data_IF_861421138036
#
_entry.id   IF_861421138036
#
_cell.length_a   1.000
_cell.length_b   1.000
_cell.length_c   1.000
_cell.angle_alpha   90.00
_cell.angle_beta   90.00
_cell.angle_gamma   90.00
#
_symmetry.space_group_name_H-M   'P 1'
#
loop_
_entity.id
_entity.type
_entity.pdbx_description
1 polymer ?
#
# COMPACT_ATOMS: atom_id res chain seq x y z
N UNK A 1 59.19 -13.33 6.29
CA UNK A 1 59.10 -12.49 6.04
C UNK A 1 59.06 -12.57 4.50
N UNK A 2 58.05 -11.68 3.96
CA UNK A 2 57.73 -11.78 2.83
C UNK A 2 58.34 -10.99 2.04
N UNK A 3 59.47 -10.98 0.59
CA UNK A 3 60.64 -9.87 -0.06
C UNK A 3 59.65 -9.81 -1.03
N UNK A 4 58.84 -8.94 -1.14
CA UNK A 4 58.00 -8.29 -2.27
C UNK A 4 57.59 -6.51 -2.52
N UNK A 5 58.32 -5.82 -1.05
CA UNK A 5 58.16 -4.52 -1.06
C UNK A 5 59.91 -3.67 -1.50
N UNK A 6 60.46 -3.97 -1.81
CA UNK A 6 62.17 -3.32 -1.94
C UNK A 6 62.34 -2.60 -3.67
N UNK A 7 61.72 -2.90 -4.27
CA UNK A 7 61.60 -2.25 -5.90
C UNK A 7 60.55 -1.39 -5.77
N UNK A 8 61.22 0.01 -6.66
CA UNK A 8 60.59 1.66 -6.72
C UNK A 8 59.02 1.17 -7.95
N UNK A 9 59.29 -0.14 -8.48
CA UNK A 9 58.51 -0.77 -9.74
C UNK A 9 57.13 -1.70 -9.00
N UNK A 10 57.53 -1.76 -7.60
CA UNK A 10 57.01 -2.90 -6.96
C UNK A 10 56.11 -2.24 -6.50
N UNK A 11 56.28 -0.65 -5.94
CA UNK A 11 55.54 0.34 -4.91
C UNK A 11 54.63 1.16 -5.98
N UNK A 12 55.28 1.09 -7.06
CA UNK A 12 54.31 1.57 -8.23
C UNK A 12 52.97 1.16 -8.45
N UNK A 13 52.97 -0.21 -8.64
CA UNK A 13 51.83 -1.16 -9.24
C UNK A 13 51.59 -1.62 -8.35
N UNK A 14 51.76 -2.02 -6.66
CA UNK A 14 50.83 -1.90 -5.61
C UNK A 14 49.76 -0.37 -5.61
N UNK A 15 50.25 1.10 -5.71
CA UNK A 15 49.82 1.70 -5.56
C UNK A 15 48.77 2.11 -6.40
N UNK A 16 49.08 1.37 -7.87
CA UNK A 16 47.70 1.57 -8.95
C UNK A 16 46.80 0.08 -8.80
N UNK A 17 47.51 -0.81 -8.25
CA UNK A 17 46.45 -1.93 -7.83
C UNK A 17 45.27 -1.60 -6.84
N UNK A 18 45.92 -0.79 -5.85
CA UNK A 18 45.11 -0.30 -4.47
C UNK A 18 43.78 1.28 -4.98
N UNK A 19 44.38 1.74 -5.78
CA UNK A 19 43.85 2.86 -6.53
C UNK A 19 42.85 2.54 -7.21
N UNK A 20 43.01 1.21 -8.12
CA UNK A 20 41.61 0.63 -9.01
C UNK A 20 40.45 -0.09 -8.12
N UNK A 21 41.61 -0.62 -6.91
CA UNK A 21 40.56 -1.36 -5.78
C UNK A 21 40.18 -0.46 -5.22
N UNK A 22 40.31 0.42 -4.53
CA UNK A 22 39.70 1.95 -4.46
C UNK A 22 38.39 2.40 -5.39
N UNK A 23 38.55 2.48 -6.76
CA UNK A 23 38.11 3.45 -7.74
C UNK A 23 36.58 2.21 -8.29
N UNK A 24 37.03 1.04 -8.09
CA UNK A 24 35.67 -0.44 -7.94
C UNK A 24 34.76 0.06 -7.71
N UNK A 25 34.38 0.51 -6.24
CA UNK A 25 33.13 1.03 -5.68
C UNK A 25 32.55 2.01 -6.66
N UNK A 26 33.03 3.30 -7.08
CA UNK A 26 32.89 4.06 -8.04
C UNK A 26 32.14 3.93 -9.55
N UNK A 27 32.94 2.61 -9.94
CA UNK A 27 32.79 2.31 -11.20
C UNK A 27 31.41 1.20 -11.13
N UNK A 28 31.57 0.62 -10.33
CA UNK A 28 30.01 0.07 -10.10
C UNK A 28 28.70 0.68 -9.89
N UNK A 29 29.18 1.71 -8.74
CA UNK A 29 27.88 2.44 -8.96
C UNK A 29 27.47 3.51 -10.13
N UNK A 30 28.03 3.87 -10.45
CA UNK A 30 28.25 4.75 -12.24
C UNK A 30 27.36 3.18 -13.11
N UNK A 31 28.13 2.26 -13.43
CA UNK A 31 27.45 1.33 -14.52
C UNK A 31 26.16 0.82 -13.34
N UNK A 32 26.03 0.94 -11.95
CA UNK A 32 24.38 0.48 -11.86
C UNK A 32 23.78 1.48 -12.14
N UNK A 33 24.16 2.85 -12.13
CA UNK A 33 23.10 4.21 -12.32
C UNK A 33 22.90 3.99 -13.99
N UNK A 34 23.99 3.76 -14.78
CA UNK A 34 23.57 3.95 -15.91
C UNK A 34 22.70 3.19 -16.56
N UNK A 35 22.69 1.60 -16.55
CA UNK A 35 21.91 0.43 -16.77
C UNK A 35 20.42 0.99 -16.19
N UNK A 36 20.43 1.43 -14.65
CA UNK A 36 19.19 1.59 -14.09
C UNK A 36 18.51 2.79 -15.07
N UNK A 37 19.35 4.02 -15.43
CA UNK A 37 18.77 5.21 -16.47
C UNK A 37 18.26 4.55 -17.82
N UNK A 38 18.83 3.87 -18.52
CA UNK A 38 18.09 3.15 -19.83
C UNK A 38 17.40 2.31 -19.52
N UNK A 39 17.27 1.45 -18.29
CA UNK A 39 16.21 0.64 -18.36
C UNK A 39 14.63 1.81 -18.21
N UNK A 40 14.73 2.54 -17.26
CA UNK A 40 13.99 3.78 -17.12
C UNK A 40 13.28 4.38 -18.12
N UNK A 41 13.96 4.96 -19.37
CA UNK A 41 13.90 5.75 -20.49
C UNK A 41 13.18 4.88 -21.40
N UNK A 42 13.66 3.09 -21.65
CA UNK A 42 12.80 2.26 -21.91
C UNK A 42 11.44 1.77 -21.49
N UNK A 43 11.43 1.74 -20.52
CA UNK A 43 10.07 1.40 -19.90
C UNK A 43 9.13 2.65 -19.65
N UNK A 44 9.48 4.36 -19.81
CA UNK A 44 8.39 5.13 -20.10
C UNK A 44 8.21 4.76 -21.29
N UNK A 45 9.18 4.76 -22.46
CA UNK A 45 8.40 5.00 -24.22
C UNK A 45 7.68 3.69 -24.02
N UNK A 46 7.57 2.68 -23.75
CA UNK A 46 6.78 1.39 -23.60
C UNK A 46 5.03 1.80 -22.69
N UNK A 47 5.44 2.72 -21.51
CA UNK A 47 4.43 3.01 -20.54
C UNK A 47 3.57 4.06 -21.73
N UNK A 48 4.35 4.98 -22.53
CA UNK A 48 3.46 5.75 -23.63
C UNK A 48 2.77 5.18 -24.66
N UNK A 49 3.47 4.27 -24.98
CA UNK A 49 2.88 3.50 -26.36
C UNK A 49 1.96 2.82 -26.08
N UNK A 50 1.93 2.52 -24.52
CA UNK A 50 0.60 1.73 -24.13
C UNK A 50 -0.50 2.67 -23.28
N UNK A 51 -0.43 3.86 -23.70
CA UNK A 51 -1.27 4.71 -22.95
C UNK A 51 -1.45 4.84 -21.63
N UNK A 52 -0.18 4.82 -21.28
CA UNK A 52 -0.25 5.09 -19.60
C UNK A 52 0.07 6.50 -19.51
N UNK A 53 -0.67 6.80 -18.36
CA UNK A 53 -0.34 8.24 -17.56
C UNK A 53 0.91 8.06 -16.75
N UNK A 54 1.99 9.11 -16.68
CA UNK A 54 3.26 9.43 -16.41
C UNK A 54 3.15 10.63 -15.23
N UNK A 55 1.91 11.31 -15.46
CA UNK A 55 2.03 12.91 -14.53
C UNK A 55 0.55 12.55 -14.59
N UNK A 56 0.01 13.53 -13.39
CA UNK A 56 -1.68 14.13 -13.12
C UNK A 56 -2.21 14.40 -14.39
N UNK A 57 -1.52 15.27 -15.05
CA UNK A 57 -1.95 16.69 -16.21
C UNK A 57 -3.09 15.02 -17.36
N UNK A 58 -2.30 13.99 -17.39
CA UNK A 58 -2.93 12.83 -17.96
C UNK A 58 -4.10 12.00 -17.83
N UNK A 59 -4.39 12.07 -16.55
CA UNK A 59 -5.23 11.39 -15.68
C UNK A 59 -6.58 12.10 -16.75
N UNK A 60 -8.05 11.10 -16.12
CA UNK A 60 -9.14 11.96 -16.69
C UNK A 60 -9.53 12.17 -15.47
N UNK A 61 -9.67 13.76 -15.82
CA UNK A 61 -10.05 14.54 -14.54
C UNK A 61 -11.85 14.10 -15.06
N UNK A 62 -12.67 14.21 -13.75
CA UNK A 62 -13.74 14.94 -13.87
C UNK A 62 -14.19 16.30 -13.67
N UNK A 63 -14.66 17.24 -14.50
CA UNK A 63 -14.90 18.34 -14.16
C UNK A 63 -14.88 18.71 -12.41
N UNK A 64 -14.16 20.06 -12.16
CA UNK A 64 -13.72 20.43 -10.89
C UNK A 64 -15.79 20.39 -10.61
N UNK A 65 -16.37 19.95 -9.07
CA UNK A 65 -17.50 20.20 -8.34
C UNK A 65 -17.48 20.83 -7.67
N UNK A 66 -18.78 21.80 -7.88
CA UNK A 66 -18.77 23.03 -6.88
C UNK A 66 -18.69 22.26 -5.50
N UNK A 67 -18.41 23.56 -4.29
CA UNK A 67 -18.60 23.26 -3.44
C UNK A 67 -19.77 22.57 -2.04
N UNK A 68 -20.67 22.53 -2.75
CA UNK A 68 -21.72 22.04 -2.02
C UNK A 68 -21.98 20.96 -2.52
N UNK A 69 -21.32 20.39 -3.80
CA UNK A 69 -21.38 18.99 -4.20
C UNK A 69 -20.11 18.16 -4.05
N UNK A 70 -19.22 18.42 -3.57
CA UNK A 70 -18.09 17.96 -3.06
C UNK A 70 -17.76 17.19 -1.79
N UNK A 71 -17.93 16.22 -1.31
CA UNK A 71 -17.86 15.56 -0.08
C UNK A 71 -16.85 15.31 0.49
N UNK A 72 -15.68 15.87 -0.55
CA UNK A 72 -13.92 15.57 -0.19
C UNK A 72 -13.46 16.65 1.39
N UNK A 73 -14.32 18.14 1.48
CA UNK A 73 -13.86 18.34 2.38
C UNK A 73 -14.43 18.13 3.42
N UNK A 74 -15.48 17.28 3.31
CA UNK A 74 -15.94 17.15 5.59
C UNK A 74 -15.37 15.82 5.16
N UNK A 75 -14.94 14.94 4.24
CA UNK A 75 -14.58 13.47 4.81
C UNK A 75 -12.86 14.09 5.08
N UNK A 76 -12.51 14.47 4.74
CA UNK A 76 -11.01 14.65 5.10
C UNK A 76 -10.96 15.77 6.38
N UNK A 77 -11.73 16.65 6.68
CA UNK A 77 -11.46 16.64 8.29
C UNK A 77 -11.46 15.23 8.77
N UNK A 78 -12.91 14.69 8.67
CA UNK A 78 -13.16 13.18 9.68
C UNK A 78 -11.37 12.58 9.41
N UNK A 79 -10.93 12.57 8.33
CA UNK A 79 -9.63 11.50 8.22
C UNK A 79 -8.33 12.28 9.30
N UNK A 80 -8.01 13.88 8.84
CA UNK A 80 -7.49 14.26 10.29
C UNK A 80 -7.63 13.71 11.49
N UNK A 81 -8.93 14.10 11.91
CA UNK A 81 -9.73 13.65 13.26
C UNK A 81 -9.74 12.10 13.60
N UNK A 82 -9.12 11.06 12.73
CA UNK A 82 -9.23 9.94 12.74
C UNK A 82 -9.35 9.64 14.43
N UNK A 83 -8.62 9.92 15.64
CA UNK A 83 -9.54 10.13 17.17
C UNK A 83 -11.16 10.12 17.49
N UNK A 84 -11.71 10.64 16.40
CA UNK A 84 -12.68 10.66 16.34
C UNK A 84 -13.73 9.26 16.39
N UNK A 85 -13.21 8.33 15.79
CA UNK A 85 -14.08 6.93 15.58
C UNK A 85 -13.16 6.29 17.28
N UNK A 86 -13.76 6.19 17.73
CA UNK A 86 -13.37 5.24 19.23
C UNK A 86 -13.25 3.91 18.72
N UNK A 87 -12.21 3.20 19.14
CA UNK A 87 -11.93 1.95 18.46
C UNK A 87 -13.15 0.79 19.18
N UNK A 88 -13.07 0.82 20.17
CA UNK A 88 -14.10 -0.04 21.19
C UNK A 88 -15.67 0.52 20.41
N UNK A 89 -16.32 1.48 19.93
CA UNK A 89 -17.11 1.40 19.07
C UNK A 89 -17.62 1.16 17.80
N UNK A 90 -16.19 1.60 17.33
CA UNK A 90 -16.19 0.78 15.35
C UNK A 90 -16.14 -0.75 16.07
N UNK A 91 -15.69 -1.40 16.81
CA UNK A 91 -15.21 -2.72 17.16
C UNK A 91 -16.68 -3.01 17.40
N UNK A 92 -17.89 -2.53 18.05
CA UNK A 92 -18.69 -2.77 18.24
C UNK A 92 -19.87 -2.96 17.37
N UNK A 93 -19.76 -2.02 16.66
CA UNK A 93 -20.52 -2.31 15.34
C UNK A 93 -19.84 -2.97 14.58
N UNK A 94 -18.69 -3.02 14.07
CA UNK A 94 -18.17 -4.17 13.43
C UNK A 94 -18.86 -5.65 13.81
N UNK A 95 -18.53 -6.43 14.88
CA UNK A 95 -19.56 -7.39 15.31
C UNK A 95 -20.73 -7.44 15.37
N UNK A 96 -21.50 -6.01 15.22
CA UNK A 96 -23.12 -6.28 14.92
C UNK A 96 -23.44 -6.31 14.00
N UNK A 97 -22.41 -5.88 12.62
CA UNK A 97 -22.41 -6.15 10.89
C UNK A 97 -22.65 -8.01 10.60
N UNK A 98 -21.24 -8.28 11.49
CA UNK A 98 -20.63 -10.17 11.58
C UNK A 98 -21.76 -10.79 11.88
N UNK A 99 -22.85 -9.84 13.01
CA UNK A 99 -23.68 -11.00 13.47
C UNK A 99 -25.39 -10.36 13.12
N UNK A 100 -25.38 -10.11 11.79
CA UNK A 100 -26.50 -9.25 11.60
C UNK A 100 -27.55 -10.45 11.29
N UNK A 101 -27.74 -11.36 11.26
CA UNK A 101 -28.55 -12.53 10.80
C UNK A 101 -29.00 -12.75 12.43
N UNK A 102 -27.88 -13.01 13.62
CA UNK A 102 -28.46 -13.20 14.93
C UNK A 102 -27.92 -11.99 15.72
N UNK A 103 -28.81 -11.05 15.66
CA UNK A 103 -29.13 -10.22 16.70
C UNK A 103 -29.39 -10.60 18.17
N UNK A 104 -30.45 -11.16 18.09
CA UNK A 104 -30.77 -11.72 19.33
C UNK A 104 -30.18 -12.21 20.32
N UNK A 105 -28.83 -12.49 20.38
CA UNK A 105 -27.85 -13.61 20.94
C UNK A 105 -27.60 -12.66 22.26
N UNK A 106 -27.30 -13.27 23.77
CA UNK A 106 -26.87 -12.54 24.38
C UNK A 106 -25.44 -11.97 24.25
N UNK A 107 -24.56 -12.08 23.17
CA UNK A 107 -23.53 -12.02 22.62
C UNK A 107 -23.65 -10.10 21.44
N UNK A 108 -24.65 -10.51 21.14
CA UNK A 108 -24.75 -9.33 20.65
C UNK A 108 -25.60 -8.20 20.90
N UNK A 109 -26.05 -8.68 22.13
CA UNK A 109 -26.72 -7.15 22.90
C UNK A 109 -26.03 -6.49 23.71
N UNK A 110 -24.83 -7.29 23.85
CA UNK A 110 -23.52 -6.55 24.65
C UNK A 110 -22.59 -5.39 23.55
N UNK A 111 -22.81 -5.95 22.15
CA UNK A 111 -22.54 -4.96 21.21
C UNK A 111 -23.40 -3.98 20.83
N UNK A 112 -24.80 -4.28 20.83
CA UNK A 112 -25.79 -3.30 20.60
C UNK A 112 -25.76 -2.14 21.55
N UNK A 113 -25.52 -2.29 22.51
CA UNK A 113 -25.51 -1.53 23.96
C UNK A 113 -24.50 -0.48 23.94
N UNK A 114 -23.64 -1.40 23.66
CA UNK A 114 -21.75 -0.49 23.70
C UNK A 114 -21.92 0.53 22.05
N UNK A 115 -22.46 0.01 21.58
CA UNK A 115 -23.17 1.10 19.96
C UNK A 115 -23.66 1.84 20.48
N UNK A 116 -24.91 1.81 20.77
CA UNK A 116 -26.20 2.75 21.31
C UNK A 116 -25.54 4.17 22.45
N UNK A 117 -24.69 3.43 22.83
CA UNK A 117 -23.82 4.77 23.82
C UNK A 117 -22.97 5.59 22.84
N UNK A 118 -22.60 4.60 22.30
CA UNK A 118 -21.82 5.80 21.12
C UNK A 118 -22.05 6.83 20.05
N UNK A 119 -23.78 5.97 19.79
CA UNK A 119 -24.66 6.77 18.77
C UNK A 119 -24.72 8.14 19.53
N UNK A 120 -25.04 8.23 20.42
CA UNK A 120 -25.00 9.34 21.64
C UNK A 120 -23.67 10.50 21.68
N UNK A 121 -23.16 10.06 22.26
CA UNK A 121 -21.82 10.62 22.07
C UNK A 121 -21.00 11.53 20.59
N UNK A 122 -21.36 10.38 19.59
CA UNK A 122 -20.57 10.74 18.39
C UNK A 122 -21.76 10.82 17.26
N UNK A 123 -22.67 11.81 17.85
CA UNK A 123 -23.85 12.41 16.68
C UNK A 123 -23.24 13.47 15.84
N UNK A 124 -22.48 14.00 15.83
CA UNK A 124 -21.95 14.82 14.75
C UNK A 124 -21.28 14.59 14.21
N UNK A 125 -20.28 13.07 14.44
CA UNK A 125 -19.89 12.25 12.92
C UNK A 125 -20.67 11.69 12.72
N UNK A 126 -21.81 11.11 12.68
CA UNK A 126 -22.88 10.79 12.14
C UNK A 126 -23.24 11.92 10.89
N UNK A 127 -23.82 12.86 11.42
CA UNK A 127 -24.38 13.70 11.03
C UNK A 127 -22.99 14.14 9.58
N UNK A 128 -22.19 14.47 9.88
CA UNK A 128 -20.80 14.71 8.96
C UNK A 128 -21.01 13.91 7.60
N UNK A 129 -20.92 12.54 8.14
CA UNK A 129 -20.88 11.08 7.27
C UNK A 129 -22.25 11.60 6.67
N UNK A 130 -23.54 11.46 7.26
CA UNK A 130 -24.59 11.65 6.36
C UNK A 130 -24.59 12.81 5.07
N UNK A 131 -24.04 13.82 5.94
CA UNK A 131 -23.94 15.11 4.96
C UNK A 131 -23.06 14.86 3.76
N UNK A 132 -22.01 14.53 4.15
CA UNK A 132 -20.90 14.08 2.68
C UNK A 132 -21.63 13.05 2.05
N UNK A 133 -22.67 11.95 2.49
CA UNK A 133 -23.27 10.94 1.53
C UNK A 133 -24.32 11.19 0.66
N UNK A 134 -25.07 13.02 1.47
CA UNK A 134 -25.52 13.30 0.28
C UNK A 134 -25.37 13.88 -0.81
N UNK A 135 -23.47 14.43 -0.97
CA UNK A 135 -22.90 15.04 -2.37
C UNK A 135 -22.69 14.04 -3.13
N UNK A 136 -22.90 14.08 -4.56
CA UNK A 136 -22.39 13.33 -5.77
C UNK A 136 -20.76 12.83 -6.25
N UNK A 137 -19.89 13.89 -5.27
CA UNK A 137 -19.02 13.90 -5.79
C UNK A 137 -18.00 13.64 -4.79
N UNK A 138 -16.69 13.51 -5.12
CA UNK A 138 -15.30 13.05 -3.97
C UNK A 138 -14.05 13.51 -4.47
N UNK A 139 -13.84 14.78 -4.76
CA UNK A 139 -12.69 14.86 -5.09
C UNK A 139 -11.87 15.24 -3.40
N UNK A 140 -10.94 14.54 -2.72
CA UNK A 140 -10.45 14.44 -1.61
C UNK A 140 -9.40 15.77 -1.82
N UNK A 141 -9.39 16.93 -2.46
CA UNK A 141 -8.22 17.30 -3.20
C UNK A 141 -7.11 16.89 -3.46
N UNK A 142 -7.31 15.37 -3.34
CA UNK A 142 -5.88 14.74 -3.45
C UNK A 142 -5.15 15.16 -4.82
N UNK A 143 -5.36 16.31 -5.13
CA UNK A 143 -3.53 16.74 -5.74
C UNK A 143 -2.81 15.62 -5.58
N UNK A 144 -2.43 15.24 -7.10
CA UNK A 144 -1.00 14.43 -6.27
C UNK A 144 -0.01 15.29 -6.20
N UNK A 145 -0.52 16.44 -5.28
CA UNK A 145 0.07 17.34 -4.50
C UNK A 145 1.65 16.07 -3.57
N UNK A 146 2.77 16.92 -4.06
CA UNK A 146 4.09 16.15 -3.43
C UNK A 146 4.03 15.76 -1.84
N UNK A 147 2.63 16.17 -1.23
CA UNK A 147 2.95 15.61 0.36
C UNK A 147 1.93 14.85 0.60
N UNK A 148 0.84 14.58 0.11
CA UNK A 148 -0.07 13.70 0.42
C UNK A 148 -0.09 11.85 0.34
N UNK A 149 -0.06 11.63 1.74
CA UNK A 149 0.26 10.36 1.40
C UNK A 149 -1.84 9.82 1.98
N UNK A 150 -2.00 9.38 0.98
CA UNK A 150 -3.20 7.89 0.99
C UNK A 150 -3.01 6.51 1.11
N UNK A 151 -2.39 6.34 2.71
CA UNK A 151 -2.02 4.94 2.84
C UNK A 151 -3.36 4.86 3.59
N UNK A 152 -3.88 3.40 3.47
CA UNK A 152 -4.42 2.60 3.68
C UNK A 152 -5.07 2.88 5.09
N UNK A 153 -4.36 3.60 5.56
CA UNK A 153 -5.39 4.11 7.25
C UNK A 153 -5.96 5.20 7.24
N UNK A 154 -5.03 6.23 5.72
CA UNK A 154 -5.98 7.51 5.71
C UNK A 154 -7.70 6.99 5.34
N UNK A 155 -7.75 6.07 4.40
CA UNK A 155 -8.89 5.73 3.91
C UNK A 155 -9.78 5.02 5.00
N UNK A 156 -9.41 4.47 6.19
CA UNK A 156 -10.22 3.47 6.67
C UNK A 156 -11.05 4.16 7.23
N UNK A 157 -11.81 5.45 7.27
CA UNK A 157 -12.75 6.55 7.43
C UNK A 157 -14.14 6.18 6.69
N UNK A 158 -13.62 5.73 5.26
CA UNK A 158 -14.60 5.39 4.24
C UNK A 158 -15.66 3.64 4.66
N UNK A 159 -14.75 2.99 5.18
CA UNK A 159 -14.87 1.46 5.89
C UNK A 159 -15.50 1.88 7.17
N UNK A 160 -15.01 2.36 8.41
CA UNK A 160 -15.02 3.09 9.53
C UNK A 160 -16.98 3.40 9.34
N UNK A 161 -16.82 4.73 8.70
CA UNK A 161 -18.09 5.32 8.64
C UNK A 161 -19.08 4.11 7.72
N UNK A 162 -19.16 3.60 6.90
CA UNK A 162 -19.95 2.38 6.53
C UNK A 162 -20.25 1.48 7.11
N UNK A 163 -19.35 0.83 8.24
CA UNK A 163 -19.24 -0.07 8.98
C UNK A 163 -20.59 0.41 10.21
N UNK A 164 -20.60 1.85 10.71
CA UNK A 164 -21.32 2.77 11.46
C UNK A 164 -22.60 2.74 10.90
N UNK A 165 -22.65 3.25 9.63
CA UNK A 165 -23.98 3.78 9.36
C UNK A 165 -24.75 2.40 8.82
N UNK A 166 -23.97 1.21 8.67
CA UNK A 166 -24.49 -0.28 8.72
C UNK A 166 -25.16 -0.60 9.67
N UNK A 167 -24.06 -0.65 10.67
CA UNK A 167 -24.77 -1.01 12.34
C UNK A 167 -25.62 -0.48 12.65
N UNK A 168 -26.11 0.82 12.57
CA UNK A 168 -27.12 1.94 13.10
C UNK A 168 -28.48 1.59 11.78
N UNK A 169 -28.45 0.92 10.83
CA UNK A 169 -29.41 0.21 9.97
C UNK A 169 -29.81 -0.65 10.46
N UNK A 170 -29.05 -1.52 10.91
CA UNK A 170 -29.21 -2.94 11.44
C UNK A 170 -30.24 -2.72 12.81
N UNK A 171 -30.18 -1.79 13.46
CA UNK A 171 -30.81 -1.59 14.87
C UNK A 171 -31.83 -0.78 15.14
N UNK A 172 -32.47 -0.40 13.31
CA UNK A 172 -33.48 0.77 13.16
C UNK A 172 -34.72 -0.16 13.19
N UNK A 173 -35.75 0.13 13.71
CA UNK A 173 -37.12 -0.21 13.83
C UNK A 173 -37.98 0.25 12.50
N UNK A 174 -37.99 1.21 12.06
CA UNK A 174 -38.10 1.55 10.68
C UNK A 174 -37.24 1.11 9.29
N UNK A 175 -37.85 0.63 8.69
CA UNK A 175 -37.53 -0.21 7.83
C UNK A 175 -36.86 1.14 6.79
N UNK A 176 -38.07 2.42 6.51
CA UNK A 176 -37.42 3.48 5.76
C UNK A 176 -35.90 4.20 6.23
N UNK A 177 -36.09 3.94 7.46
CA UNK A 177 -34.54 5.17 8.02
C UNK A 177 -33.77 3.72 7.86
N UNK A 178 -33.79 2.36 7.92
CA UNK A 178 -32.80 1.53 7.91
C UNK A 178 -31.90 1.11 6.19
N UNK A 179 -33.20 1.27 5.49
CA UNK A 179 -32.57 1.12 4.47
C UNK A 179 -32.04 2.40 3.52
N UNK A 180 -32.08 3.91 4.01
CA UNK A 180 -31.71 4.71 3.95
C UNK A 180 -29.98 5.12 4.12
N UNK A 181 -30.01 4.80 5.70
CA UNK A 181 -28.27 4.17 6.24
C UNK A 181 -27.55 3.31 5.30
N UNK A 182 -28.60 1.91 4.58
CA UNK A 182 -28.01 1.05 4.14
C UNK A 182 -27.15 2.35 2.60
N UNK A 183 -28.13 3.13 2.07
CA UNK A 183 -27.73 3.93 1.01
C UNK A 183 -26.13 4.56 0.87
N UNK A 184 -26.98 5.23 2.78
CA UNK A 184 -25.20 6.33 3.31
C UNK A 184 -24.04 5.50 2.72
N UNK A 185 -24.42 4.26 3.37
CA UNK A 185 -22.87 3.13 3.60
C UNK A 185 -22.67 2.66 2.48
N UNK A 186 -23.31 2.72 1.41
CA UNK A 186 -23.04 2.05 -0.46
C UNK A 186 -22.53 3.57 -0.98
N UNK A 187 -23.04 4.63 -0.52
CA UNK A 187 -22.87 5.74 -1.17
C UNK A 187 -21.06 5.81 -0.50
N UNK A 188 -20.69 6.12 0.13
CA UNK A 188 -19.19 5.92 1.00
C UNK A 188 -18.31 5.06 0.16
N UNK A 189 -18.75 4.06 -0.47
CA UNK A 189 -17.63 3.14 -1.47
C UNK A 189 -18.07 3.71 -2.75
N UNK A 190 -18.84 4.24 -3.10
CA UNK A 190 -18.92 5.07 -4.55
C UNK A 190 -18.39 6.56 -4.58
N UNK A 191 -17.85 7.27 -3.25
CA UNK A 191 -16.99 8.26 -2.99
C UNK A 191 -15.77 8.28 -3.24
N UNK A 192 -15.13 7.01 -1.96
CA UNK A 192 -14.13 6.31 -2.73
C UNK A 192 -13.39 5.80 -3.85
N UNK A 193 -14.19 5.04 -4.67
CA UNK A 193 -14.02 4.86 -5.67
C UNK A 193 -14.14 5.84 -7.18
N UNK A 194 -14.22 7.15 -7.21
CA UNK A 194 -13.72 8.34 -7.57
C UNK A 194 -12.38 8.75 -8.01
N UNK A 195 -11.78 8.33 -6.66
CA UNK A 195 -10.11 8.45 -6.37
C UNK A 195 -9.43 6.96 -7.16
N UNK A 196 -8.44 7.47 -8.44
CA UNK A 196 -8.26 6.27 -9.06
C UNK A 196 -6.99 6.11 -8.57
N UNK A 197 -7.17 5.38 -7.48
CA UNK A 197 -5.80 4.50 -6.78
C UNK A 197 -6.40 3.15 -6.42
N UNK A 198 -5.61 2.04 -6.20
CA UNK A 198 -5.94 0.58 -5.96
C UNK A 198 -6.58 0.34 -4.64
N UNK A 199 -5.47 1.52 -3.59
CA UNK A 199 -6.17 1.33 -2.39
C UNK A 199 -7.89 1.89 -1.82
N UNK A 200 -7.95 2.92 -3.01
CA UNK A 200 -9.45 3.36 -2.94
C UNK A 200 -10.60 2.45 -3.28
N UNK A 201 -10.24 1.21 -4.58
CA UNK A 201 -10.69 0.40 -5.00
C UNK A 201 -11.14 -0.69 -4.02
N UNK A 202 -9.98 -0.75 -3.14
CA UNK A 202 -9.96 -1.95 -2.29
C UNK A 202 -11.14 -1.69 -1.31
N UNK A 203 -10.79 -0.03 -0.65
CA UNK A 203 -11.63 0.50 0.56
C UNK A 203 -13.32 0.67 -0.50
N UNK A 204 -13.68 1.13 -1.22
CA UNK A 204 -14.79 0.94 -1.87
C UNK A 204 -15.15 -0.46 -1.83
N UNK A 205 -14.73 -1.66 -2.22
CA UNK A 205 -14.94 -2.93 -2.01
C UNK A 205 -15.43 -3.49 -0.75
N UNK A 206 -14.35 -3.01 0.24
CA UNK A 206 -14.76 -3.88 1.55
C UNK A 206 -16.24 -2.43 2.04
N UNK A 207 -16.43 -1.19 2.02
CA UNK A 207 -17.36 -0.63 2.17
C UNK A 207 -19.14 -1.00 1.57
N UNK A 208 -18.82 -1.45 0.16
CA UNK A 208 -19.68 -1.90 -0.31
C UNK A 208 -20.07 -4.01 0.08
N UNK A 209 -19.49 -4.22 0.74
CA UNK A 209 -19.35 -5.31 1.46
C UNK A 209 -20.12 -5.44 2.08
N UNK A 210 -19.56 -4.65 3.31
CA UNK A 210 -20.47 -3.62 4.46
C UNK A 210 -21.97 -3.92 4.38
N UNK A 211 -21.96 -2.80 3.38
CA UNK A 211 -23.59 -2.48 3.45
C UNK A 211 -24.50 -3.66 2.73
N UNK A 212 -23.78 -4.03 1.84
CA UNK A 212 -24.34 -5.62 1.37
C UNK A 212 -24.88 -6.67 2.52
N UNK A 213 -24.12 -6.35 3.31
CA UNK A 213 -24.12 -7.91 4.37
C UNK A 213 -25.65 -7.12 5.41
N UNK A 214 -25.32 -5.89 5.47
CA UNK A 214 -26.73 -5.12 6.17
C UNK A 214 -27.71 -5.12 5.24
N UNK A 215 -27.52 -4.61 3.84
CA UNK A 215 -28.49 -4.99 2.92
C UNK A 215 -29.45 -6.18 3.07
N UNK A 216 -28.83 -7.12 2.70
CA UNK A 216 -29.51 -8.57 2.70
C UNK A 216 -29.78 -8.88 4.38
N UNK A 217 -29.60 -9.10 5.45
CA UNK A 217 -29.90 -8.76 6.82
C UNK A 217 -31.31 -8.19 6.41
N UNK A 218 -31.64 -6.75 6.17
CA UNK A 218 -32.43 -5.82 6.29
C UNK A 218 -33.59 -6.59 5.52
N UNK A 219 -33.06 -7.10 4.20
CA UNK A 219 -34.20 -7.58 3.19
C UNK A 219 -34.59 -9.27 3.73
N UNK A 220 -34.64 -9.84 4.68
CA UNK A 220 -34.21 -11.01 5.36
C UNK A 220 -35.82 -10.55 6.36
N UNK A 221 -34.90 -9.45 7.13
CA UNK A 221 -36.19 -9.23 8.47
C UNK A 221 -37.32 -8.26 7.80
N UNK A 222 -37.17 -7.81 6.82
CA UNK A 222 -38.62 -6.54 6.78
C UNK A 222 -39.34 -7.33 4.99
N UNK A 223 -38.52 -8.19 4.41
CA UNK A 223 -38.88 -8.65 2.94
C UNK A 223 -38.35 -7.32 1.58
N UNK A 224 -38.86 -8.09 0.89
CA UNK A 224 -38.52 -6.78 0.04
C UNK A 224 -39.80 -5.57 -0.17
N UNK A 225 -39.37 -4.42 -0.57
CA UNK A 225 -39.70 -3.62 -0.44
C UNK A 225 -39.60 -2.45 -1.28
N UNK A 226 -40.36 -0.94 -1.82
CA UNK A 226 -39.97 0.03 -2.58
C UNK A 226 -38.65 0.68 -2.30
N UNK A 227 -38.01 1.12 -1.05
CA UNK A 227 -36.81 1.04 0.03
C UNK A 227 -35.87 -0.04 -0.70
N UNK A 228 -35.98 -1.30 -0.08
CA UNK A 228 -35.20 -2.14 -0.95
C UNK A 228 -34.37 -2.39 -2.26
N UNK A 229 -35.76 -1.90 -3.24
CA UNK A 229 -35.39 -1.97 -4.72
C UNK A 229 -34.49 -0.73 -4.56
N UNK A 230 -34.89 0.59 -4.47
CA UNK A 230 -33.77 1.51 -4.53
C UNK A 230 -32.81 1.56 -4.02
N UNK A 231 -32.60 0.99 -2.41
CA UNK A 231 -31.18 0.23 -2.03
C UNK A 231 -30.31 -0.13 -2.64
N UNK A 232 -31.28 -1.15 -4.07
CA UNK A 232 -30.23 -2.18 -4.96
C UNK A 232 -29.67 -1.38 -5.72
N UNK A 233 -29.95 -0.37 -6.05
CA UNK A 233 -29.44 0.51 -7.35
C UNK A 233 -28.36 1.57 -6.63
N UNK A 234 -28.50 1.52 -4.99
CA UNK A 234 -27.28 2.26 -4.52
C UNK A 234 -25.41 2.06 -4.83
N UNK A 235 -25.37 0.07 -5.11
CA UNK A 235 -24.19 -0.07 -4.78
C UNK A 235 -24.15 0.01 -6.65
N UNK A 236 -23.28 0.71 -6.81
CA UNK A 236 -22.83 1.19 -8.07
C UNK A 236 -21.86 0.09 -8.31
N UNK A 237 -21.20 -0.42 -10.18
CA UNK A 237 -20.16 -0.85 -10.66
C UNK A 237 -19.48 -0.23 -10.14
N UNK A 238 -18.12 -0.80 -9.72
CA UNK A 238 -16.77 -0.34 -9.40
C UNK A 238 -16.45 0.50 -10.47
N UNK A 239 -15.79 1.48 -10.84
CA UNK A 239 -14.70 1.92 -12.11
C UNK A 239 -13.90 0.68 -12.45
N UNK A 240 -13.94 0.61 -13.84
CA UNK A 240 -13.31 -0.37 -14.62
C UNK A 240 -11.89 -0.51 -13.71
N UNK A 241 -11.20 -1.78 -13.69
CA UNK A 241 -9.63 -1.99 -13.61
C UNK A 241 -8.36 -1.03 -13.75
N UNK A 242 -8.75 -0.81 -14.58
CA UNK A 242 -7.63 0.17 -15.69
C UNK A 242 -7.76 1.41 -14.91
N UNK A 243 -9.12 2.30 -14.70
CA UNK A 243 -8.77 3.49 -14.38
C UNK A 243 -8.15 3.61 -12.78
N UNK A 244 -8.02 2.68 -11.89
CA UNK A 244 -7.30 2.47 -10.99
C UNK A 244 -5.65 2.13 -10.71
N UNK A 245 -5.31 1.54 -11.84
CA UNK A 245 -4.10 1.75 -12.16
C UNK A 245 -3.19 3.03 -12.51
N UNK A 246 -4.24 3.36 -13.50
CA UNK A 246 -3.33 4.85 -14.00
C UNK A 246 -3.14 5.96 -12.93
N UNK A 247 -3.92 5.72 -11.70
CA UNK A 247 -3.49 6.85 -10.83
C UNK A 247 -2.11 6.14 -10.13
N UNK A 248 -2.65 5.09 -9.80
CA UNK A 248 -1.23 4.17 -9.06
C UNK A 248 0.37 4.48 -9.74
N UNK A 249 0.14 4.64 -11.12
CA UNK A 249 1.48 4.97 -11.80
C UNK A 249 1.85 6.20 -11.02
N UNK A 250 1.21 7.06 -11.51
CA UNK A 250 1.58 8.65 -11.26
C UNK A 250 1.66 8.76 -10.47
N UNK A 251 1.34 8.44 -9.21
CA UNK A 251 1.01 8.40 -7.47
C UNK A 251 2.93 7.93 -7.51
N UNK A 252 3.24 6.86 -7.55
CA UNK A 252 4.23 6.02 -7.63
C UNK A 252 5.51 6.92 -8.09
N UNK A 253 5.18 7.39 -9.34
CA UNK A 253 6.63 8.43 -9.91
C UNK A 253 6.65 9.94 -9.54
N UNK A 254 5.23 10.53 -8.35
CA UNK A 254 5.61 11.38 -7.97
C UNK A 254 6.13 11.15 -6.70
N UNK A 255 6.15 10.11 -6.06
CA UNK A 255 6.86 9.97 -4.75
C UNK A 255 8.56 9.47 -5.17
N UNK A 256 8.69 8.56 -6.06
CA UNK A 256 9.79 8.91 -6.87
C UNK A 256 11.08 10.36 -7.21
N UNK A 257 10.03 11.11 -7.61
CA UNK A 257 10.59 12.82 -7.70
C UNK A 257 10.67 13.36 -6.70
N UNK A 258 9.61 13.03 -5.42
CA UNK A 258 9.99 13.58 -4.01
C UNK A 258 11.27 13.06 -3.90
N UNK A 259 11.79 11.94 -3.54
CA UNK A 259 12.62 11.37 -2.94
C UNK A 259 14.34 11.72 -3.71
N UNK A 260 13.93 11.72 -5.42
CA UNK A 260 15.26 13.09 -6.24
C UNK A 260 15.59 14.20 -4.84
N UNK A 261 13.82 14.68 -5.32
CA UNK A 261 14.36 16.31 -4.76
C UNK A 261 14.93 16.02 -3.02
N UNK A 262 14.83 15.22 -2.36
CA UNK A 262 15.22 15.69 -0.89
C UNK A 262 14.04 15.63 0.08
N UNK A 263 12.95 15.74 -0.59
CA UNK A 263 11.59 16.22 -0.01
C UNK A 263 10.71 14.91 0.61
N UNK A 264 11.43 13.58 0.32
CA UNK A 264 11.15 12.70 1.74
C UNK A 264 12.55 12.09 1.82
N UNK A 265 12.84 11.92 3.04
CA UNK A 265 13.62 10.42 3.91
C UNK A 265 13.40 9.28 3.61
N UNK A 266 13.92 8.48 3.50
CA UNK A 266 14.05 6.91 3.68
C UNK A 266 13.90 6.58 5.02
N UNK A 267 13.29 7.27 5.90
CA UNK A 267 13.84 7.26 7.31
C UNK A 267 14.89 7.68 8.20
N UNK A 268 15.20 7.47 9.06
CA UNK A 268 16.66 7.98 9.93
C UNK A 268 17.05 6.81 9.90
N UNK A 269 17.79 6.46 8.79
CA UNK A 269 19.25 5.42 8.97
C UNK A 269 19.82 5.17 7.88
N UNK A 270 19.56 5.80 6.72
CA UNK A 270 19.67 5.81 5.51
C UNK A 270 21.05 6.92 4.94
N UNK A 271 21.96 7.27 4.86
CA UNK A 271 22.57 8.07 4.30
C UNK A 271 21.79 8.65 2.54
N UNK A 272 21.36 9.33 2.49
CA UNK A 272 21.07 10.24 1.30
C UNK A 272 21.79 9.38 -0.40
N UNK A 273 22.99 9.23 -0.18
CA UNK A 273 23.51 8.79 -1.22
C UNK A 273 23.28 7.42 -1.84
N UNK A 274 22.78 6.56 -0.67
CA UNK A 274 22.12 5.67 -1.02
C UNK A 274 20.94 4.98 -1.57
N UNK A 275 20.33 6.04 -1.48
CA UNK A 275 18.71 6.12 -2.20
C UNK A 275 18.33 7.09 -3.52
N UNK A 276 19.56 7.55 -4.04
CA UNK A 276 19.73 8.11 -5.37
C UNK A 276 19.84 6.90 -6.37
N UNK A 277 21.03 6.19 -6.41
CA UNK A 277 21.22 5.30 -7.09
C UNK A 277 20.41 3.87 -7.44
N UNK A 278 19.89 3.83 -6.62
CA UNK A 278 18.59 2.83 -6.77
C UNK A 278 17.22 3.30 -7.27
N UNK A 279 16.97 4.46 -6.91
CA UNK A 279 15.90 4.60 -7.70
C UNK A 279 15.41 4.69 -9.05
N UNK A 280 16.49 4.80 -10.40
CA UNK A 280 16.27 4.47 -11.17
C UNK A 280 15.66 3.20 -11.89
N UNK A 281 16.30 2.08 -10.75
CA UNK A 281 16.31 0.91 -10.96
C UNK A 281 14.30 0.61 -10.93
N UNK A 282 14.10 1.12 -9.46
CA UNK A 282 12.97 0.61 -8.47
C UNK A 282 11.76 1.49 -9.87
N UNK A 283 12.12 2.70 -10.35
CA UNK A 283 10.95 2.74 -11.20
C UNK A 283 10.73 2.36 -12.66
N UNK A 284 11.88 2.22 -13.15
CA UNK A 284 11.77 0.77 -13.97
C UNK A 284 11.05 -0.38 -13.85
N UNK A 285 11.44 -1.04 -12.74
CA UNK A 285 10.88 -2.07 -12.08
C UNK A 285 9.04 -1.68 -11.83
N UNK A 286 9.33 -0.35 -10.93
CA UNK A 286 7.55 -0.45 -10.62
C UNK A 286 6.71 0.04 -12.16
N UNK A 287 7.09 0.45 -13.13
CA UNK A 287 6.28 0.75 -14.71
C UNK A 287 6.61 -0.45 -15.38
N UNK A 288 7.25 -1.88 -14.97
CA UNK A 288 7.54 -3.25 -15.61
C UNK A 288 6.21 -3.56 -15.04
N UNK A 289 5.58 -3.83 -13.56
CA UNK A 289 4.55 -4.34 -12.96
C UNK A 289 3.58 -4.02 -13.15
N UNK A 290 3.22 -2.82 -13.51
CA UNK A 290 2.39 -2.19 -13.26
C UNK A 290 1.81 -2.26 -15.43
N UNK A 291 2.62 -2.16 -16.29
CA UNK A 291 2.36 -2.71 -17.06
C UNK A 291 2.30 -4.03 -17.77
N UNK A 292 2.48 -4.99 -17.03
CA UNK A 292 2.27 -6.30 -17.04
C UNK A 292 0.73 -6.56 -16.35
N UNK A 293 0.97 -5.68 -14.86
CA UNK A 293 -1.05 -5.80 -14.68
C UNK A 293 -1.98 -5.40 -15.54
N UNK A 294 -1.66 -4.28 -15.91
CA UNK A 294 -2.37 -3.20 -16.80
C UNK A 294 -3.36 -4.06 -18.55
N UNK A 295 -2.09 -5.23 -19.18
CA UNK A 295 -2.11 -5.72 -19.94
C UNK A 295 -2.92 -6.92 -19.05
N UNK A 296 -2.41 -7.87 -18.35
CA UNK A 296 -3.47 -8.31 -18.23
C UNK A 296 -4.98 -8.53 -17.27
N UNK A 297 -5.58 -7.40 -16.85
CA UNK A 297 -6.48 -6.92 -16.91
C UNK A 297 -7.03 -6.53 -17.99
N UNK A 298 -6.71 -6.02 -19.32
CA UNK A 298 -7.30 -5.70 -20.36
C UNK A 298 -7.72 -7.02 -21.27
N UNK A 299 -6.93 -7.95 -21.04
CA UNK A 299 -7.17 -8.96 -22.12
C UNK A 299 -8.13 -9.93 -21.25
N UNK A 300 -8.19 -9.89 -19.93
CA UNK A 300 -9.56 -10.75 -19.29
C UNK A 300 -10.86 -9.89 -18.95
N UNK A 301 -11.12 -9.32 -19.23
CA UNK A 301 -12.47 -8.53 -18.92
C UNK A 301 -12.63 -8.64 -17.22
N UNK A 302 -11.81 -8.33 -16.78
CA UNK A 302 -12.03 -8.91 -14.93
C UNK A 302 -13.14 -8.14 -14.30
N UNK A 303 -13.50 -8.82 -13.21
CA UNK A 303 -14.13 -8.13 -11.94
C UNK A 303 -12.97 -7.79 -11.05
N UNK A 304 -13.37 -6.77 -10.35
CA UNK A 304 -12.74 -5.76 -9.56
C UNK A 304 -11.95 -6.75 -8.27
N UNK A 305 -13.28 -7.81 -8.18
CA UNK A 305 -12.37 -8.97 -7.02
C UNK A 305 -11.37 -9.84 -7.49
N UNK A 306 -11.07 -10.10 -8.75
CA UNK A 306 -9.74 -10.88 -9.73
C UNK A 306 -8.97 -10.22 -9.69
N UNK A 307 -8.82 -8.64 -10.16
CA UNK A 307 -8.10 -7.28 -10.02
C UNK A 307 -7.31 -7.84 -8.19
N UNK A 308 -8.14 -7.93 -7.24
CA UNK A 308 -7.49 -7.44 -5.64
C UNK A 308 -6.77 -8.87 -5.70
N UNK A 309 -7.36 -9.72 -5.89
CA UNK A 309 -6.82 -11.33 -5.82
C UNK A 309 -5.55 -11.58 -6.21
N UNK A 310 -5.41 -10.44 -7.78
CA UNK A 310 -4.49 -11.13 -8.43
C UNK A 310 -3.15 -9.94 -7.84
N UNK A 311 -3.67 -9.04 -7.44
CA UNK A 311 -2.98 -8.34 -6.79
C UNK A 311 -1.68 -8.58 -5.41
N UNK A 312 -2.91 -9.14 -4.50
CA UNK A 312 -2.47 -10.09 -3.62
C UNK A 312 -1.18 -11.42 -4.53
N UNK A 313 -1.68 -11.51 -5.42
CA UNK A 313 -0.74 -12.71 -6.18
C UNK A 313 0.57 -12.41 -6.50
N UNK A 314 0.30 -11.14 -7.21
CA UNK A 314 1.42 -10.57 -8.16
C UNK A 314 2.10 -9.61 -6.85
N UNK A 315 1.95 -9.51 -5.65
CA UNK A 315 2.75 -9.04 -4.39
C UNK A 315 3.26 -10.32 -3.90
N UNK A 316 2.81 -11.57 -3.18
CA UNK A 316 3.22 -12.95 -2.60
C UNK A 316 4.30 -13.33 -3.58
N UNK A 317 4.71 -12.86 -5.19
CA UNK A 317 5.36 -14.02 -6.30
C UNK A 317 6.77 -12.58 -6.25
N UNK A 318 6.89 -11.35 -5.71
CA UNK A 318 7.67 -10.28 -6.08
C UNK A 318 8.24 -10.14 -4.33
N UNK A 319 7.72 -10.41 -3.51
CA UNK A 319 8.23 -10.33 -1.93
C UNK A 319 8.52 -11.50 -1.55
N UNK A 320 7.84 -12.44 -1.13
CA UNK A 320 7.95 -13.72 -0.94
C UNK A 320 7.42 -13.37 0.34
N UNK A 321 6.26 -14.15 0.75
CA UNK A 321 5.43 -14.32 1.49
C UNK A 321 4.34 -12.85 2.69
N UNK A 322 3.37 -13.25 3.02
CA UNK A 322 2.33 -12.09 3.47
C UNK A 322 3.04 -11.47 4.71
N UNK A 323 3.84 -10.27 4.09
CA UNK A 323 4.20 -9.24 5.52
C UNK A 323 3.95 -7.89 5.10
N UNK A 324 2.53 -7.74 4.99
CA UNK A 324 1.92 -6.17 5.09
C UNK A 324 1.77 -5.60 3.29
N UNK A 325 0.74 -5.15 3.20
CA UNK A 325 0.05 -5.17 1.35
C UNK A 325 1.16 -4.75 0.88
N UNK A 326 2.30 -4.73 -0.13
CA UNK A 326 2.60 -4.30 -1.69
C UNK A 326 2.41 -2.41 -1.46
N UNK A 327 0.41 -2.30 -1.41
CA UNK A 327 0.39 -0.61 -1.90
C UNK A 327 1.24 -0.21 -0.47
N UNK A 328 0.95 -0.50 0.62
CA UNK A 328 1.96 -0.16 2.08
C UNK A 328 3.04 -0.06 1.78
N UNK A 329 3.63 -1.20 1.28
CA UNK A 329 4.89 -1.10 0.93
C UNK A 329 5.86 -0.45 0.02
N UNK A 330 5.18 0.15 -1.04
CA UNK A 330 5.47 0.78 -1.97
C UNK A 330 5.20 2.38 -1.71
N UNK A 331 4.89 3.14 -0.49
CA UNK A 331 4.68 4.45 0.10
C UNK A 331 5.75 4.45 0.98
N UNK A 332 5.71 2.92 1.99
CA UNK A 332 6.30 2.96 3.30
C UNK A 332 8.24 2.53 2.68
N UNK A 333 8.55 2.21 1.32
CA UNK A 333 9.52 1.83 0.97
C UNK A 333 10.67 2.54 1.78
N UNK A 334 10.68 3.45 2.29
CA UNK A 334 11.63 4.31 3.19
C UNK A 334 11.75 3.34 4.53
N UNK A 335 10.55 2.81 5.06
CA UNK A 335 10.93 1.78 6.26
C UNK A 335 11.20 0.50 6.09
N UNK A 336 10.88 -0.09 4.90
CA UNK A 336 10.92 -1.80 4.73
C UNK A 336 11.90 -1.84 4.15
N UNK A 337 13.18 -0.69 3.13
CA UNK A 337 14.08 -0.93 2.63
C UNK A 337 14.98 -0.74 4.42
N UNK A 338 14.98 -0.26 5.43
CA UNK A 338 15.39 -0.68 6.85
C UNK A 338 14.64 -1.54 7.13
N UNK A 339 13.76 -2.55 7.27
CA UNK A 339 13.11 -4.13 7.53
C UNK A 339 14.10 -4.54 6.69
N UNK A 340 14.16 -4.52 6.01
CA UNK A 340 14.71 -5.82 4.97
C UNK A 340 16.12 -5.60 4.73
N UNK A 341 17.03 -5.03 4.81
CA UNK A 341 18.50 -5.79 5.05
C UNK A 341 18.51 -6.79 5.64
N UNK A 342 18.64 -8.10 5.22
CA UNK A 342 18.98 -9.28 5.76
C UNK A 342 20.00 -8.75 7.16
N UNK A 343 20.19 -9.61 7.86
CA UNK A 343 21.42 -9.22 8.85
C UNK A 343 22.42 -8.44 8.34
N UNK A 344 22.58 -6.88 9.43
CA UNK A 344 23.39 -5.72 8.93
C UNK A 344 24.29 -6.06 8.39
N UNK A 345 25.47 -5.31 7.24
CA UNK A 345 26.48 -5.53 6.34
C UNK A 345 27.99 -5.99 7.88
N UNK A 346 27.12 -5.81 8.91
CA UNK A 346 28.09 -6.57 10.33
C UNK A 346 28.11 -7.52 10.49
N UNK A 347 26.74 -8.56 10.24
CA UNK A 347 26.76 -9.99 10.45
C UNK A 347 27.15 -10.79 8.83
N UNK A 348 27.33 -9.83 8.00
CA UNK A 348 27.80 -10.87 6.36
C UNK A 348 29.20 -10.63 6.97
N UNK A 349 29.92 -9.86 7.55
CA UNK A 349 31.38 -9.53 7.96
C UNK A 349 31.70 -10.05 8.68
N UNK A 350 30.61 -10.54 9.51
CA UNK A 350 31.08 -11.17 11.07
C UNK A 350 31.08 -12.77 10.30
N UNK A 351 30.25 -13.12 10.22
CA UNK A 351 29.90 -14.33 9.15
C UNK A 351 30.85 -14.69 8.27
N UNK A 352 31.36 -13.59 7.39
CA UNK A 352 32.43 -14.44 6.57
C UNK A 352 33.89 -14.09 7.42
N UNK A 353 34.10 -13.80 8.43
CA UNK A 353 35.36 -13.27 9.66
C UNK A 353 35.00 -15.02 10.11
N UNK A 354 34.31 -15.28 10.38
CA UNK A 354 33.65 -16.58 11.10
C UNK A 354 34.09 -17.57 10.58
N UNK A 355 33.36 -17.71 9.13
CA UNK A 355 34.06 -18.55 8.43
C UNK A 355 35.00 -18.81 7.79
N UNK A 356 35.86 -17.53 7.65
CA UNK A 356 37.23 -17.74 7.40
C UNK A 356 38.28 -17.89 8.85
N UNK A 357 37.92 -17.70 9.88
CA UNK A 357 38.34 -18.21 11.38
C UNK A 357 38.50 -19.50 11.35
N UNK A 358 37.26 -19.61 11.36
CA UNK A 358 36.67 -21.80 11.10
C UNK A 358 38.12 -22.53 9.83
N UNK A 359 37.98 -21.79 8.62
CA UNK A 359 38.51 -22.34 7.65
C UNK A 359 40.23 -22.14 7.69
N UNK A 360 40.97 -21.55 8.86
CA UNK A 360 42.36 -21.51 9.06
C UNK A 360 42.46 -22.48 10.34
N UNK A 361 41.29 -22.55 11.51
CA UNK A 361 41.43 -23.48 12.41
C UNK A 361 41.67 -24.78 11.82
N UNK A 362 40.56 -24.99 10.51
CA UNK A 362 40.45 -26.58 10.04
C UNK A 362 41.99 -27.02 9.28
N UNK A 363 42.46 -25.61 8.60
CA UNK A 363 43.58 -26.01 7.96
C UNK A 363 44.91 -26.36 8.89
N UNK A 364 44.58 -25.34 10.41
CA UNK A 364 45.49 -25.42 11.23
C UNK A 364 45.64 -27.24 11.71
N UNK A 365 44.65 -27.94 12.22
CA UNK A 365 44.39 -28.98 12.62
C UNK A 365 44.67 -30.23 11.71
N UNK A 366 44.28 -29.98 10.27
CA UNK A 366 44.67 -30.84 8.97
C UNK A 366 46.34 -30.89 9.05
N UNK A 367 47.40 -29.95 9.80
CA UNK A 367 48.20 -29.67 9.55
C UNK A 367 49.17 -30.34 11.02
N UNK A 368 48.36 -30.14 11.63
CA UNK A 368 48.86 -30.70 12.82
C UNK A 368 48.86 -32.70 12.74
N UNK A 369 47.84 -33.03 12.51
CA UNK A 369 47.13 -34.35 12.10
C UNK A 369 48.17 -34.95 11.02
N UNK A 370 48.44 -34.17 10.14
CA UNK A 370 49.75 -34.36 9.15
C UNK A 370 51.10 -34.60 9.83
N UNK A 371 51.57 -33.85 10.86
CA UNK A 371 52.49 -34.07 11.74
C UNK A 371 52.96 -35.15 12.78
N UNK A 372 51.23 -35.24 13.07
CA UNK A 372 51.45 -36.17 14.28
C UNK A 372 51.68 -37.71 13.15
N UNK A 373 50.75 -37.84 11.89
CA UNK A 373 51.32 -39.13 11.04
C UNK A 373 52.75 -38.85 10.03
N UNK A 374 52.96 -38.16 10.28
CA UNK A 374 54.44 -38.34 9.47
C UNK A 374 55.86 -38.21 10.64
N UNK A 375 55.01 -38.58 12.43
CA UNK A 375 56.46 -38.93 13.00
C UNK A 375 56.10 -40.78 13.31
N UNK A 376 55.60 -41.67 12.54
CA UNK A 376 55.81 -43.06 12.63
C UNK A 376 56.29 -43.53 11.30
N UNK A 377 57.15 -42.70 10.30
CA UNK A 377 57.99 -43.68 9.35
C UNK A 377 59.50 -43.79 9.80
#
# INVERSE_FOLDING_TARGET
>A
MLPFFSSPTGRKRCIAALSALAALPFIVSSLTLLVGLYRRHTSYQLARQKGLPLNQAELPHAPVPAPDQNAGPILRNLMVHQNVFTPHWVEAATRLVKSAKNLDTPQAERYKATFQEGLVKHQRLLADLETATQRPYCELELTFAPNTSLDQETLTVFRSGATLLTARALLASDPAAAFADIRRAAQLGNLVAQTPCVFAATMAHESHSIASEGYLALVERFGPSPEATKTLTSFAALPKPDFFLRGEIVHSLAVAQRLREGKLSLGSGLAPASSVVLLPLWEAQLLRFWQETYKTLRSHRTSSTALLTRLRTLEDTWYGKPSGSFLGTVRHLPNYLVARQGPPLSSIVEQTQYEAKLQRQRREEASKREKERGVSG
#
